data_IF_260302833674
#
_entry.id   IF_260302833674
#
_cell.length_a   1.000
_cell.length_b   1.000
_cell.length_c   1.000
_cell.angle_alpha   90.00
_cell.angle_beta   90.00
_cell.angle_gamma   90.00
#
_symmetry.space_group_name_H-M   'P 1'
#
loop_
_entity.id
_entity.type
_entity.pdbx_description
1 polymer ?
#
# COMPACT_ATOMS: atom_id res chain seq x y z
N UNK A 1 57.59 26.52 4.27
CA UNK A 1 56.53 26.45 3.11
C UNK A 1 55.72 25.21 3.54
N UNK A 2 54.28 25.69 3.91
CA UNK A 2 53.21 25.36 4.57
C UNK A 2 52.45 24.22 3.34
N UNK A 3 52.88 23.12 3.22
CA UNK A 3 51.20 22.45 2.45
C UNK A 3 50.08 22.53 3.06
N UNK A 4 49.39 23.03 2.42
CA UNK A 4 47.71 22.77 1.93
C UNK A 4 47.53 21.79 1.98
N UNK A 5 46.90 20.93 3.01
CA UNK A 5 46.20 19.93 2.90
C UNK A 5 45.18 20.14 2.50
N UNK A 6 44.56 19.95 1.15
CA UNK A 6 43.37 19.97 0.25
C UNK A 6 42.03 19.34 1.10
N UNK A 7 41.41 19.43 2.04
CA UNK A 7 40.86 18.84 2.52
C UNK A 7 39.43 18.51 1.43
N UNK A 8 39.96 17.25 1.28
CA UNK A 8 38.40 16.00 0.00
C UNK A 8 37.35 16.23 0.88
N UNK A 9 36.11 16.98 0.11
CA UNK A 9 35.14 16.84 0.55
C UNK A 9 34.62 15.69 0.08
N UNK A 10 33.83 14.55 1.11
CA UNK A 10 33.22 13.44 0.91
C UNK A 10 31.75 13.51 0.93
N UNK A 11 30.77 13.37 -0.42
CA UNK A 11 29.55 13.77 -0.60
C UNK A 11 28.83 12.12 -0.25
N UNK A 12 28.09 11.86 0.94
CA UNK A 12 27.03 10.57 1.03
C UNK A 12 25.83 10.82 0.18
N UNK A 13 25.99 9.25 -0.84
CA UNK A 13 24.73 9.72 -1.92
C UNK A 13 23.67 8.79 -0.75
N UNK A 14 22.21 9.01 -0.61
CA UNK A 14 21.40 8.69 -0.08
C UNK A 14 21.40 6.81 -1.12
N UNK A 15 20.89 6.99 -2.23
CA UNK A 15 20.55 6.22 -3.25
C UNK A 15 21.49 4.90 -3.53
N UNK A 16 23.31 5.21 -3.35
CA UNK A 16 24.37 4.79 -3.62
C UNK A 16 24.93 4.42 -2.39
N UNK A 17 24.30 4.71 -1.41
CA UNK A 17 25.09 4.17 -0.34
C UNK A 17 26.75 4.35 0.29
N UNK A 18 27.23 5.09 -0.44
CA UNK A 18 28.37 5.50 -0.40
C UNK A 18 28.87 6.60 -0.52
N UNK A 19 30.25 6.98 0.30
CA UNK A 19 31.25 8.38 0.25
C UNK A 19 31.36 8.40 -0.91
N UNK A 20 31.19 9.42 -1.60
CA UNK A 20 31.81 9.61 -2.83
C UNK A 20 32.97 10.81 -3.29
N UNK A 21 34.23 10.46 -3.29
CA UNK A 21 35.25 11.82 -3.53
C UNK A 21 34.82 12.93 -4.86
N UNK A 22 34.35 12.09 -5.83
CA UNK A 22 34.03 12.77 -7.12
C UNK A 22 32.99 14.25 -7.05
N UNK A 23 32.42 14.36 -5.65
CA UNK A 23 31.48 15.73 -5.53
C UNK A 23 30.17 15.03 -6.02
N UNK A 24 30.03 16.70 -6.31
CA UNK A 24 28.58 16.80 -7.51
C UNK A 24 28.76 16.32 -8.62
N UNK A 25 29.70 15.63 -9.12
CA UNK A 25 29.55 14.70 -10.35
C UNK A 25 29.31 13.45 -10.28
N UNK A 26 29.17 12.69 -9.14
CA UNK A 26 28.69 11.57 -9.43
C UNK A 26 27.01 10.88 -9.55
N UNK A 27 26.58 11.82 -9.87
CA UNK A 27 25.08 11.60 -10.25
C UNK A 27 25.38 11.44 -11.50
N UNK A 28 26.43 11.87 -12.51
CA UNK A 28 26.16 11.41 -13.50
C UNK A 28 27.12 9.94 -13.98
N UNK A 29 27.72 8.86 -13.02
CA UNK A 29 27.76 8.02 -13.38
C UNK A 29 27.02 7.15 -13.90
N UNK A 30 27.55 5.71 -14.26
CA UNK A 30 26.48 5.02 -15.26
C UNK A 30 26.25 3.91 -13.75
N UNK A 31 26.68 3.92 -12.62
CA UNK A 31 25.96 2.79 -11.92
C UNK A 31 24.91 3.57 -10.95
N UNK A 32 25.15 4.83 -10.38
CA UNK A 32 24.54 5.93 -9.77
C UNK A 32 22.97 6.11 -10.82
N UNK A 33 23.05 6.30 -12.17
CA UNK A 33 22.19 6.28 -12.62
C UNK A 33 21.07 5.13 -13.54
N UNK A 34 22.35 3.73 -13.34
CA UNK A 34 20.97 2.76 -12.93
C UNK A 34 20.57 1.91 -12.16
N UNK A 35 21.08 2.67 -10.48
CA UNK A 35 20.09 2.75 -9.77
C UNK A 35 19.07 3.40 -9.21
N UNK A 36 19.04 4.84 -9.82
CA UNK A 36 18.02 5.74 -10.35
C UNK A 36 17.11 4.81 -11.19
N UNK A 37 17.13 4.30 -11.96
CA UNK A 37 16.11 3.81 -13.64
C UNK A 37 16.12 2.83 -12.26
N UNK A 38 16.28 1.26 -11.51
CA UNK A 38 15.93 0.59 -10.84
C UNK A 38 15.06 1.16 -9.46
N UNK A 39 15.04 2.39 -9.18
CA UNK A 39 14.06 2.48 -8.25
C UNK A 39 13.04 3.16 -8.84
N UNK A 40 13.01 3.63 -9.59
CA UNK A 40 12.14 4.29 -10.61
C UNK A 40 10.90 3.32 -11.05
N UNK A 41 11.86 2.02 -11.62
CA UNK A 41 10.90 0.90 -12.44
C UNK A 41 10.15 0.34 -11.08
N UNK A 42 10.57 -0.24 -9.74
CA UNK A 42 10.41 -0.42 -8.85
C UNK A 42 8.67 -0.02 -8.25
N UNK A 43 9.46 1.46 -8.35
CA UNK A 43 8.66 2.36 -8.04
C UNK A 43 6.81 2.62 -8.80
N UNK A 44 7.60 2.55 -9.78
CA UNK A 44 6.13 2.86 -11.15
C UNK A 44 5.56 1.56 -11.17
N UNK A 45 5.90 0.43 -11.05
CA UNK A 45 4.89 -0.54 -10.63
C UNK A 45 3.99 -0.49 -9.57
N UNK A 46 4.35 -0.46 -8.42
CA UNK A 46 3.43 0.09 -7.44
C UNK A 46 2.87 1.39 -7.86
N UNK A 47 2.75 2.42 -7.86
CA UNK A 47 2.11 3.44 -8.77
C UNK A 47 0.93 2.72 -9.75
N UNK A 48 1.60 2.00 -11.14
CA UNK A 48 0.37 1.35 -11.44
C UNK A 48 -0.69 0.58 -10.70
N UNK A 49 -0.31 -0.64 -10.00
CA UNK A 49 -0.83 -1.63 -9.09
C UNK A 49 -2.08 -0.82 -8.43
N UNK A 50 -1.63 0.30 -7.69
CA UNK A 50 -2.55 1.08 -7.01
C UNK A 50 -2.90 2.33 -7.76
N UNK A 51 -2.85 2.90 -8.91
CA UNK A 51 -4.13 3.17 -10.10
C UNK A 51 -5.41 2.64 -10.29
N UNK A 52 -5.13 1.13 -10.39
CA UNK A 52 -5.89 -0.11 -11.05
C UNK A 52 -6.85 -0.24 -10.13
N UNK A 53 -7.20 0.09 -8.87
CA UNK A 53 -7.34 -0.06 -7.35
C UNK A 53 -8.51 0.94 -7.89
N UNK A 54 -8.56 2.09 -8.09
CA UNK A 54 -9.13 3.20 -8.87
C UNK A 54 -10.63 3.36 -9.00
N UNK A 55 -10.39 2.16 -10.40
CA UNK A 55 -11.27 1.78 -11.07
C UNK A 55 -12.33 0.79 -10.55
N UNK A 56 -11.54 0.08 -9.86
CA UNK A 56 -12.04 -1.23 -8.74
C UNK A 56 -11.72 -1.30 -7.88
N UNK A 57 -12.39 -0.41 -6.97
CA UNK A 57 -12.13 -0.43 -5.31
C UNK A 57 -11.82 -1.85 -4.82
N UNK A 58 -10.83 -2.56 -3.93
CA UNK A 58 -11.15 -3.67 -3.53
C UNK A 58 -11.24 -3.37 -1.87
N UNK A 59 -12.10 -4.34 -0.95
CA UNK A 59 -12.27 -4.40 0.41
C UNK A 59 -12.59 -5.38 1.00
N UNK A 60 -11.62 -5.48 1.97
CA UNK A 60 -11.23 -6.26 2.67
C UNK A 60 -11.50 -6.07 4.32
N UNK A 61 -11.18 -7.41 5.18
CA UNK A 61 -11.84 -7.14 6.57
C UNK A 61 -10.04 -6.28 7.09
N UNK A 62 -10.28 -6.05 8.83
CA UNK A 62 -8.72 -5.07 9.28
C UNK A 62 -7.59 -6.40 9.37
N UNK A 63 -7.88 -7.80 8.92
CA UNK A 63 -6.66 -8.71 9.23
C UNK A 63 -5.73 -8.65 7.90
N UNK A 64 -6.74 -8.30 6.64
CA UNK A 64 -6.07 -8.18 5.82
C UNK A 64 -4.94 -7.42 5.46
N UNK A 65 -3.85 -8.01 5.35
CA UNK A 65 -2.43 -7.43 5.00
C UNK A 65 -2.32 -5.97 6.09
N UNK A 66 -2.45 -6.37 7.85
CA UNK A 66 -2.46 -5.65 7.98
C UNK A 66 -1.17 -4.57 8.41
N UNK A 67 -0.69 -4.11 8.89
CA UNK A 67 0.25 -2.71 8.99
C UNK A 67 0.91 -2.74 7.70
N UNK A 68 0.58 -3.33 6.66
CA UNK A 68 1.67 -3.34 5.29
C UNK A 68 1.53 -2.05 4.68
N UNK A 69 2.74 -1.40 4.75
CA UNK A 69 3.57 -0.27 4.54
C UNK A 69 4.45 -0.38 3.08
N UNK A 70 4.20 0.89 2.11
CA UNK A 70 5.03 1.21 1.54
C UNK A 70 6.02 2.45 1.27
N UNK A 71 7.65 1.64 1.35
CA UNK A 71 8.52 2.95 1.17
C UNK A 71 8.22 3.83 -0.22
N UNK A 72 8.38 5.20 -0.07
CA UNK A 72 8.27 6.25 -0.98
C UNK A 72 10.07 6.68 -1.03
N UNK A 73 10.43 6.46 -2.22
CA UNK A 73 11.68 6.76 -2.33
C UNK A 73 11.62 8.32 -2.35
N UNK A 74 10.97 9.15 -2.97
CA UNK A 74 10.54 10.58 -3.43
C UNK A 74 10.94 11.33 -1.74
N UNK A 75 9.91 10.98 -0.95
CA UNK A 75 9.61 11.45 0.49
C UNK A 75 10.77 11.41 1.14
N UNK A 76 11.75 9.85 0.94
CA UNK A 76 12.08 8.72 2.06
C UNK A 76 11.27 8.64 3.33
N UNK A 77 10.32 8.23 3.09
CA UNK A 77 9.14 7.64 4.17
C UNK A 77 8.66 6.21 4.08
N UNK A 78 8.13 5.73 4.84
CA UNK A 78 6.93 4.36 5.13
C UNK A 78 5.36 5.27 4.73
N UNK A 79 5.03 4.86 3.99
CA UNK A 79 3.62 5.35 4.09
C UNK A 79 2.79 4.07 4.01
N UNK A 80 2.04 3.91 4.90
CA UNK A 80 0.55 3.33 4.98
C UNK A 80 -0.37 2.73 3.78
N UNK A 81 -0.03 1.51 3.43
CA UNK A 81 -0.69 1.08 2.03
C UNK A 81 -2.47 0.95 1.79
N UNK A 82 -2.60 0.53 3.06
CA UNK A 82 -4.18 0.51 3.06
C UNK A 82 -5.03 1.28 3.58
N UNK A 83 -6.20 1.84 3.36
CA UNK A 83 -7.00 2.57 4.13
C UNK A 83 -7.87 1.91 5.10
N UNK A 84 -7.64 1.91 6.33
CA UNK A 84 -8.19 1.14 7.34
C UNK A 84 -9.80 2.08 8.42
N UNK A 85 -10.55 1.04 8.15
CA UNK A 85 -12.20 1.59 8.70
C UNK A 85 -12.18 1.03 9.93
N UNK A 86 -11.90 1.27 11.46
CA UNK A 86 -11.74 0.19 12.66
C UNK A 86 -13.82 0.32 12.92
N UNK A 87 -14.22 0.83 12.78
CA UNK A 87 -15.37 1.09 12.81
C UNK A 87 -16.13 -0.05 12.37
N UNK A 88 -16.45 -0.12 11.01
CA UNK A 88 -16.51 -1.12 9.91
C UNK A 88 -15.83 -2.38 10.17
N UNK A 89 -14.55 -2.18 10.97
CA UNK A 89 -13.92 -3.36 10.61
C UNK A 89 -12.92 -4.01 8.80
N UNK A 90 -13.04 -2.77 8.24
CA UNK A 90 -12.59 -2.86 6.94
C UNK A 90 -11.61 -2.38 6.42
N UNK A 91 -10.86 -2.65 5.62
CA UNK A 91 -9.53 -2.74 5.01
C UNK A 91 -9.83 -2.17 3.33
N UNK A 92 -9.62 -1.06 2.94
CA UNK A 92 -9.64 -0.64 1.41
C UNK A 92 -8.39 -1.15 0.80
N UNK A 93 -7.60 -1.73 0.00
CA UNK A 93 -6.68 -1.26 -0.85
C UNK A 93 -6.23 -0.35 -1.46
N UNK A 94 -5.07 0.01 -1.16
CA UNK A 94 -4.27 1.15 -1.49
C UNK A 94 -4.41 2.31 -1.52
N UNK A 95 -5.52 2.59 -0.48
CA UNK A 95 -6.06 3.74 -0.05
C UNK A 95 -5.43 5.12 0.01
N UNK A 96 -4.65 4.45 1.18
CA UNK A 96 -3.53 5.72 1.90
C UNK A 96 -2.43 5.92 1.54
N UNK A 97 -1.72 5.07 0.05
CA UNK A 97 -1.25 5.03 -0.68
C UNK A 97 -1.38 5.79 -1.89
N UNK A 98 -2.65 5.96 -2.30
CA UNK A 98 -3.11 6.67 -3.17
C UNK A 98 -3.03 8.47 -2.59
N UNK A 99 -4.12 8.23 -1.54
CA UNK A 99 -3.92 9.77 -0.99
C UNK A 99 -2.70 10.41 -1.21
N UNK A 100 -1.63 9.67 -0.27
CA UNK A 100 -0.05 9.71 -0.38
C UNK A 100 0.28 10.50 -1.92
N UNK A 101 0.30 9.66 -2.79
CA UNK A 101 0.63 9.87 -4.20
C UNK A 101 -0.18 11.18 -4.79
N UNK A 102 -1.14 11.73 -4.32
CA UNK A 102 -2.29 12.78 -5.10
C UNK A 102 -1.71 14.48 -3.77
N UNK A 103 -0.90 14.03 -3.17
CA UNK A 103 -0.63 15.31 -2.25
C UNK A 103 0.23 15.99 -3.00
N UNK A 104 0.94 17.43 -2.66
CA UNK A 104 1.48 18.53 -3.21
C UNK A 104 2.30 18.16 -2.60
N UNK A 105 2.82 17.82 -1.38
CA UNK A 105 3.78 17.70 -0.62
C UNK A 105 4.90 16.55 -1.50
N UNK A 106 4.53 15.19 -2.06
CA UNK A 106 5.02 14.28 -2.92
C UNK A 106 5.05 14.73 -3.84
N UNK A 107 3.99 15.57 -4.73
CA UNK A 107 5.14 16.32 -5.74
C UNK A 107 6.02 16.91 -6.09
N UNK A 108 5.94 17.69 -5.21
CA UNK A 108 7.47 18.63 -4.39
C UNK A 108 8.64 17.90 -4.11
N UNK A 109 8.57 16.53 -3.86
CA UNK A 109 9.19 15.85 -3.16
C UNK A 109 9.66 15.37 -4.70
N UNK A 110 8.83 14.93 -5.38
CA UNK A 110 9.15 13.90 -7.05
C UNK A 110 10.04 15.11 -7.39
N UNK A 111 9.50 16.54 -7.66
CA UNK A 111 10.30 17.49 -8.71
C UNK A 111 11.78 17.52 -7.72
N UNK A 112 11.83 17.35 -7.05
CA UNK A 112 13.48 17.46 -6.15
C UNK A 112 13.88 16.41 -6.28
N UNK A 113 13.49 15.40 -6.16
CA UNK A 113 14.19 14.01 -6.29
C UNK A 113 15.10 13.65 -7.97
N UNK A 114 13.89 14.12 -9.18
CA UNK A 114 13.92 14.58 -10.27
C UNK A 114 15.21 14.97 -10.58
N UNK A 115 15.50 16.75 -9.96
CA UNK A 115 16.25 17.48 -10.14
C UNK A 115 17.80 17.14 -9.60
N UNK A 116 17.45 16.83 -8.29
CA UNK A 116 18.96 16.28 -7.82
C UNK A 116 19.77 15.26 -8.53
N UNK A 117 18.64 14.10 -9.44
CA UNK A 117 19.34 13.23 -9.68
C UNK A 117 19.53 13.25 -11.11
N UNK A 118 19.00 14.63 -11.83
CA UNK A 118 19.34 14.49 -13.41
C UNK A 118 18.57 13.73 -14.44
N UNK A 119 17.28 13.76 -13.69
CA UNK A 119 16.60 12.91 -14.22
C UNK A 119 15.34 13.58 -15.55
N UNK A 120 14.28 13.43 -16.28
CA UNK A 120 13.77 13.97 -17.31
C UNK A 120 12.60 14.62 -16.56
N UNK A 121 12.38 15.66 -16.20
CA UNK A 121 11.23 16.01 -15.91
C UNK A 121 9.81 15.59 -15.97
N UNK A 122 9.75 15.50 -17.42
CA UNK A 122 8.46 15.23 -18.03
C UNK A 122 8.10 14.34 -17.76
N UNK A 123 8.96 12.95 -16.76
CA UNK A 123 8.26 11.65 -16.49
C UNK A 123 8.14 11.59 -14.96
N UNK A 124 8.09 13.12 -14.35
CA UNK A 124 7.43 13.65 -12.94
C UNK A 124 6.13 12.96 -13.13
N UNK A 125 4.91 13.37 -13.85
CA UNK A 125 3.52 13.02 -14.19
C UNK A 125 3.70 11.44 -13.03
N UNK A 126 4.35 10.63 -13.84
CA UNK A 126 4.17 9.14 -14.30
C UNK A 126 3.71 8.69 -12.55
N UNK A 127 4.74 9.49 -11.38
CA UNK A 127 5.05 9.38 -10.11
C UNK A 127 3.56 9.64 -9.09
N UNK A 128 2.89 10.54 -9.72
CA UNK A 128 1.75 11.50 -9.35
C UNK A 128 0.29 11.69 -9.77
N UNK A 129 -0.69 11.65 -8.46
CA UNK A 129 -2.10 11.77 -8.71
C UNK A 129 -2.64 12.62 -8.59
N UNK A 130 -3.43 13.52 -9.49
CA UNK A 130 -4.34 14.67 -9.45
C UNK A 130 -5.54 14.17 -7.83
N UNK A 131 -5.51 14.92 -7.16
CA UNK A 131 -6.70 14.96 -5.91
C UNK A 131 -7.80 14.50 -6.35
N UNK A 132 -8.02 15.11 -7.62
CA UNK A 132 -9.63 14.97 -8.36
C UNK A 132 -9.85 13.25 -8.72
N UNK A 133 -9.09 12.95 -8.70
CA UNK A 133 -9.20 11.32 -9.27
C UNK A 133 -9.64 10.56 -8.54
N UNK A 134 -8.52 11.04 -7.36
CA UNK A 134 -9.03 10.12 -6.01
C UNK A 134 -10.27 10.42 -5.00
N UNK A 135 -11.32 11.88 -5.60
CA UNK A 135 -12.09 12.41 -5.03
C UNK A 135 -13.12 11.27 -6.02
N UNK A 136 -13.24 11.32 -7.27
CA UNK A 136 -13.68 11.14 -8.32
C UNK A 136 -14.11 9.21 -7.95
N UNK A 137 -13.22 8.66 -7.49
CA UNK A 137 -13.56 7.04 -7.01
C UNK A 137 -13.84 6.85 -5.66
N UNK A 138 -14.10 7.84 -4.69
CA UNK A 138 -14.79 8.40 -3.34
C UNK A 138 -16.41 7.21 -3.34
N UNK A 139 -17.16 7.70 -4.19
CA UNK A 139 -18.60 6.99 -4.72
C UNK A 139 -18.54 5.64 -5.10
N UNK A 140 -17.48 5.03 -5.57
CA UNK A 140 -17.09 3.45 -5.88
C UNK A 140 -16.43 2.79 -5.12
N UNK A 141 -15.57 3.44 -3.96
CA UNK A 141 -15.23 3.02 -2.51
C UNK A 141 -16.33 2.96 -1.81
N UNK A 142 -16.96 3.73 -1.56
CA UNK A 142 -18.61 3.47 -0.57
C UNK A 142 -18.89 2.37 -0.99
N UNK A 143 -19.41 2.29 -2.35
CA UNK A 143 -20.40 1.07 -2.73
C UNK A 143 -19.38 -0.02 -2.68
N UNK A 144 -18.26 -0.46 -2.44
CA UNK A 144 -17.46 -1.45 -2.49
C UNK A 144 -17.48 -1.81 -1.13
N UNK A 145 -17.06 -0.70 -0.38
CA UNK A 145 -17.64 -0.97 1.15
C UNK A 145 -18.72 -1.63 1.59
N UNK A 146 -19.95 -1.27 1.17
CA UNK A 146 -21.46 -1.63 1.45
C UNK A 146 -21.62 -2.94 1.02
N UNK A 147 -20.89 -3.33 -0.48
CA UNK A 147 -21.29 -4.72 -1.06
C UNK A 147 -20.60 -5.77 -0.32
N UNK A 148 -18.99 -5.38 0.29
CA UNK A 148 -18.43 -6.29 0.99
C UNK A 148 -19.05 -6.29 2.17
N UNK A 149 -19.55 -5.86 3.05
CA UNK A 149 -20.85 -5.58 4.18
C UNK A 149 -21.86 -6.26 3.96
N UNK A 150 -22.47 -6.04 3.33
CA UNK A 150 -23.61 -7.12 3.02
C UNK A 150 -23.10 -8.31 2.51
N UNK A 151 -22.29 -8.93 1.64
CA UNK A 151 -22.01 -10.47 1.41
C UNK A 151 -21.13 -11.06 2.98
N UNK A 152 -20.70 -9.90 3.60
CA UNK A 152 -20.31 -10.49 5.36
C UNK A 152 -21.35 -10.97 6.40
N UNK A 153 -22.27 -9.93 5.82
CA UNK A 153 -23.58 -10.33 6.78
C UNK A 153 -24.20 -11.70 6.29
N UNK A 154 -24.18 -11.79 5.04
CA UNK A 154 -25.24 -12.93 4.38
C UNK A 154 -24.27 -13.98 4.71
N UNK A 155 -22.97 -13.92 4.65
CA UNK A 155 -22.27 -15.20 5.17
C UNK A 155 -22.24 -15.32 6.74
N UNK A 156 -22.14 -14.39 7.33
CA UNK A 156 -22.51 -14.72 8.79
C UNK A 156 -24.06 -15.25 9.41
N UNK A 157 -25.13 -14.87 8.71
CA UNK A 157 -26.04 -15.51 8.84
C UNK A 157 -26.05 -17.03 8.21
N UNK A 158 -25.93 -17.26 7.05
CA UNK A 158 -25.72 -18.17 6.51
C UNK A 158 -25.05 -19.18 7.62
N UNK A 159 -23.64 -18.89 8.01
CA UNK A 159 -22.92 -19.97 9.41
C UNK A 159 -23.65 -20.03 10.26
N UNK A 160 -24.25 -18.62 10.97
CA UNK A 160 -25.07 -19.18 12.08
C UNK A 160 -26.47 -20.14 11.89
N UNK A 161 -27.20 -20.07 11.12
CA UNK A 161 -27.98 -20.76 10.79
C UNK A 161 -28.03 -22.46 10.58
N UNK A 162 -26.38 -22.36 10.01
CA UNK A 162 -25.68 -23.60 10.10
C UNK A 162 -25.86 -24.79 11.23
N UNK A 163 -25.23 -23.36 12.10
CA UNK A 163 -24.79 -24.17 13.72
C UNK A 163 -25.60 -24.10 14.43
N UNK A 164 -26.81 -23.86 14.31
CA UNK A 164 -28.25 -23.84 14.68
C UNK A 164 -28.70 -25.45 14.80
N UNK A 165 -28.42 -25.50 13.13
CA UNK A 165 -29.14 -26.60 12.78
C UNK A 165 -28.07 -28.10 12.63
N UNK A 166 -27.24 -27.67 13.17
CA UNK A 166 -26.49 -29.24 13.15
C UNK A 166 -26.27 -29.05 14.94
N UNK A 167 -26.44 -28.02 15.83
CA UNK A 167 -27.27 -27.96 17.10
C UNK A 167 -27.98 -28.77 17.44
N UNK A 168 -29.54 -28.33 17.00
CA UNK A 168 -30.67 -29.33 16.26
C UNK A 168 -30.57 -31.01 16.25
N UNK A 169 -29.74 -31.06 15.42
CA UNK A 169 -30.00 -32.06 14.96
C UNK A 169 -28.91 -33.24 15.83
N UNK A 170 -27.79 -32.80 16.36
CA UNK A 170 -27.41 -33.29 17.91
C UNK A 170 -28.13 -33.79 18.89
N UNK A 171 -28.74 -32.97 19.55
CA UNK A 171 -29.90 -32.68 20.34
C UNK A 171 -31.07 -33.93 19.91
N UNK A 172 -31.88 -33.92 18.71
CA UNK A 172 -32.40 -34.99 18.46
C UNK A 172 -31.84 -36.31 18.14
N UNK A 173 -30.84 -36.37 17.78
CA UNK A 173 -29.68 -37.68 18.04
C UNK A 173 -29.41 -38.15 19.20
N UNK A 174 -28.60 -37.69 20.29
CA UNK A 174 -28.94 -37.58 21.60
C UNK A 174 -30.61 -38.16 22.29
N UNK A 175 -31.20 -37.71 22.35
CA UNK A 175 -32.64 -38.01 22.66
C UNK A 175 -32.61 -39.26 22.05
N UNK A 176 -32.81 -39.58 20.76
CA UNK A 176 -33.16 -40.96 20.32
C UNK A 176 -32.27 -41.78 20.79
N UNK A 177 -31.33 -41.70 21.23
CA UNK A 177 -30.57 -42.88 21.92
C UNK A 177 -30.99 -42.62 23.10
N UNK A 178 -31.23 -41.97 23.62
CA UNK A 178 -31.59 -42.26 25.11
C UNK A 178 -32.60 -43.08 25.14
N UNK A 179 -33.39 -42.61 24.23
CA UNK A 179 -35.12 -43.52 24.28
C UNK A 179 -34.33 -44.84 23.99
N UNK A 180 -33.70 -45.11 22.58
CA UNK A 180 -33.25 -46.72 22.16
C UNK A 180 -32.59 -47.46 23.67
N UNK A 181 -32.21 -46.76 24.59
CA UNK A 181 -31.50 -47.24 25.53
C UNK A 181 -32.28 -47.67 26.71
N UNK A 182 -33.42 -46.64 26.75
CA UNK A 182 -34.59 -47.30 27.92
C UNK A 182 -35.86 -48.11 27.78
N UNK A 183 -35.71 -48.58 26.76
CA UNK A 183 -36.27 -49.24 25.69
C UNK A 183 -36.12 -50.77 25.73
N UNK A 184 -35.08 -51.09 25.63
CA UNK A 184 -34.84 -52.47 25.85
C UNK A 184 -33.76 -52.79 27.42
#
# INVERSE_FOLDING_TARGET
>A
MATIESFMQYTLCELCRVSHNVGKKHVYSKKHQQIVRNVLAKFLKKVHEAKQFLKKPEVHDLLWEDGAKVWCYFCAAEIEKHGRNVDEALSVRSYNFLLHLATQAHEAACKSFFWKNKINKASVKLYVISSDVVSKAEPLIKAAEKAYLEKMERLHQKNVSAILKADKQRKDTVMKARLEVCSG
#
